data_IF_541270328952
#
_entry.id   IF_541270328952
#
_cell.length_a   1.000
_cell.length_b   1.000
_cell.length_c   1.000
_cell.angle_alpha   90.00
_cell.angle_beta   90.00
_cell.angle_gamma   90.00
#
_symmetry.space_group_name_H-M   'P 1'
#
loop_
_entity.id
_entity.type
_entity.pdbx_description
1 polymer ?
#
# COMPACT_ATOMS: atom_id res chain seq x y z
N UNK A 1 0.19 25.22 6.43
CA UNK A 1 -0.57 24.97 6.69
C UNK A 1 -0.95 24.19 8.10
N UNK A 2 -2.43 24.81 8.03
CA UNK A 2 -3.00 24.62 10.34
C UNK A 2 -3.29 23.44 10.04
N UNK A 3 -3.30 22.62 11.16
CA UNK A 3 -4.33 21.80 11.43
C UNK A 3 -5.33 21.24 10.53
N UNK A 4 -6.52 21.83 10.74
CA UNK A 4 -8.06 21.92 9.69
C UNK A 4 -7.43 21.69 8.89
N UNK A 5 -6.62 22.67 7.93
CA UNK A 5 -5.99 22.14 6.47
C UNK A 5 -5.81 20.85 6.20
N UNK A 6 -5.01 20.47 6.97
CA UNK A 6 -4.23 18.99 7.07
C UNK A 6 -5.11 17.72 7.26
N UNK A 7 -6.51 18.03 8.14
CA UNK A 7 -7.52 17.28 8.09
C UNK A 7 -8.64 17.29 6.73
N UNK A 8 -8.83 18.47 6.68
CA UNK A 8 -9.33 18.41 5.07
C UNK A 8 -8.62 17.59 4.03
N UNK A 9 -7.48 18.02 3.61
CA UNK A 9 -6.41 17.10 2.81
C UNK A 9 -6.70 15.71 3.11
N UNK A 10 -6.74 14.99 3.95
CA UNK A 10 -6.69 13.80 4.74
C UNK A 10 -7.47 13.24 3.91
N UNK A 11 -9.26 13.73 4.34
CA UNK A 11 -10.37 13.18 4.39
C UNK A 11 -11.14 13.27 3.03
N UNK A 12 -10.64 14.62 2.04
CA UNK A 12 -11.45 15.07 1.17
C UNK A 12 -9.79 14.66 -0.18
N UNK A 13 -9.25 14.31 -0.15
CA UNK A 13 -8.36 13.93 -0.82
C UNK A 13 -7.50 12.82 -0.71
N UNK A 14 -6.60 12.45 0.19
CA UNK A 14 -5.93 10.88 0.18
C UNK A 14 -6.52 10.54 0.78
N UNK A 15 -7.21 10.14 1.39
CA UNK A 15 -8.17 8.82 2.09
C UNK A 15 -8.97 8.28 0.98
N UNK A 16 -9.84 9.13 -0.21
CA UNK A 16 -11.11 8.72 -0.38
C UNK A 16 -10.64 7.99 -1.81
N UNK A 17 -9.25 8.69 -2.40
CA UNK A 17 -8.23 8.56 -3.56
C UNK A 17 -7.75 6.81 -3.21
N UNK A 18 -7.38 6.74 -2.29
CA UNK A 18 -6.59 5.41 -1.31
C UNK A 18 -7.75 4.02 -1.71
N UNK A 19 -9.10 4.88 -1.14
CA UNK A 19 -10.15 3.76 -1.03
C UNK A 19 -10.49 3.48 -2.60
N UNK A 20 -10.27 3.95 -3.24
CA UNK A 20 -11.01 4.07 -4.99
C UNK A 20 -9.61 2.91 -5.55
N UNK A 21 -8.37 3.61 -5.60
CA UNK A 21 -7.44 2.57 -5.95
C UNK A 21 -7.22 1.05 -5.23
N UNK A 22 -7.95 1.07 -4.17
CA UNK A 22 -7.79 -0.01 -3.53
C UNK A 22 -9.32 -1.21 -4.04
N UNK A 23 -10.17 -0.56 -4.84
CA UNK A 23 -11.20 -0.80 -5.13
C UNK A 23 -10.76 -1.56 -6.32
N UNK A 24 -9.87 -1.02 -7.72
CA UNK A 24 -9.76 -0.19 -8.99
C UNK A 24 -8.25 -1.69 -9.30
N UNK A 25 -7.25 -1.69 -8.20
CA UNK A 25 -6.59 -2.13 -8.60
C UNK A 25 -6.80 -3.75 -7.90
N UNK A 26 -7.47 -3.82 -7.01
CA UNK A 26 -7.67 -4.93 -6.74
C UNK A 26 -8.86 -5.96 -7.05
N UNK A 27 -9.76 -5.95 -8.42
CA UNK A 27 -9.77 -6.31 -9.47
C UNK A 27 -8.60 -6.92 -11.03
N UNK A 28 -7.18 -6.41 -10.54
CA UNK A 28 -6.33 -7.00 -11.57
C UNK A 28 -5.18 -7.98 -10.87
N UNK A 29 -5.11 -7.64 -9.49
CA UNK A 29 -4.18 -8.67 -8.98
C UNK A 29 -4.05 -9.87 -7.64
N UNK A 30 -5.78 -9.71 -7.51
CA UNK A 30 -6.20 -10.66 -6.48
C UNK A 30 -6.96 -11.98 -6.88
N UNK A 31 -7.75 -11.36 -7.76
CA UNK A 31 -9.06 -12.02 -8.09
C UNK A 31 -9.90 -11.49 -7.44
N UNK A 32 -11.46 -11.59 -8.06
CA UNK A 32 -12.82 -10.84 -6.87
C UNK A 32 -12.80 -10.90 -5.59
N UNK A 33 -12.29 -12.26 -5.13
CA UNK A 33 -12.38 -13.15 -4.11
C UNK A 33 -11.23 -12.43 -2.77
N UNK A 34 -10.02 -12.70 -3.34
CA UNK A 34 -8.89 -12.25 -1.79
C UNK A 34 -8.01 -11.73 -2.47
N UNK A 35 -8.25 -10.24 -1.45
CA UNK A 35 -7.43 -9.03 -1.30
C UNK A 35 -5.76 -9.34 -1.29
N UNK A 36 -5.70 -10.40 -0.24
CA UNK A 36 -4.75 -10.58 0.30
C UNK A 36 -3.83 -11.67 -0.66
N UNK A 37 -4.19 -12.54 -1.66
CA UNK A 37 -4.19 -13.80 -1.82
C UNK A 37 -2.74 -13.82 -3.10
N UNK A 38 -2.66 -12.53 -3.23
CA UNK A 38 -1.19 -12.11 -4.12
C UNK A 38 -0.07 -12.19 -2.37
N UNK A 39 0.03 -11.84 -1.55
CA UNK A 39 1.12 -12.23 -0.72
C UNK A 39 1.01 -13.72 0.08
N UNK A 40 -0.06 -14.34 -0.07
CA UNK A 40 -0.37 -15.64 0.19
C UNK A 40 0.38 -16.58 -0.59
N UNK A 41 0.13 -16.22 -1.67
CA UNK A 41 0.72 -16.96 -3.25
C UNK A 41 2.15 -17.12 -2.96
N UNK A 42 3.00 -15.47 -3.55
CA UNK A 42 4.29 -15.28 -3.46
C UNK A 42 5.08 -15.71 -2.03
N UNK A 43 4.30 -16.16 -0.55
CA UNK A 43 4.93 -16.26 0.34
C UNK A 43 5.27 -17.98 0.06
N UNK A 44 4.08 -18.40 -0.22
CA UNK A 44 4.15 -19.95 -0.37
C UNK A 44 4.96 -20.09 -1.64
N UNK A 45 5.36 -20.12 -2.92
CA UNK A 45 6.56 -19.90 -3.55
C UNK A 45 7.75 -19.27 -3.10
N UNK A 46 7.89 -18.50 -2.38
CA UNK A 46 9.24 -18.23 -1.77
C UNK A 46 9.29 -18.98 -0.70
N UNK A 47 8.87 -19.58 -0.16
CA UNK A 47 9.07 -20.53 1.83
C UNK A 47 8.84 -19.40 2.44
N UNK A 48 8.53 -18.33 2.15
CA UNK A 48 8.74 -17.24 3.24
C UNK A 48 7.14 -16.52 3.98
N UNK A 49 6.58 -16.31 4.95
CA UNK A 49 5.67 -15.60 5.31
C UNK A 49 4.66 -14.77 4.48
N UNK A 50 3.58 -14.42 4.83
CA UNK A 50 2.70 -13.55 4.23
C UNK A 50 2.90 -12.14 4.38
N UNK A 51 3.58 -11.83 5.68
CA UNK A 51 4.15 -10.54 6.00
C UNK A 51 5.29 -10.08 5.76
N UNK A 52 6.40 -11.04 5.42
CA UNK A 52 7.77 -10.87 4.51
C UNK A 52 7.49 -10.40 2.69
N UNK A 53 6.33 -11.48 2.52
CA UNK A 53 6.37 -11.21 1.50
C UNK A 53 5.49 -9.61 0.94
N UNK A 54 4.51 -9.44 2.29
CA UNK A 54 4.12 -7.89 2.19
C UNK A 54 5.14 -6.74 2.22
N UNK A 55 5.89 -7.40 2.91
CA UNK A 55 7.28 -6.11 3.04
C UNK A 55 7.93 -5.91 2.15
N UNK A 56 8.44 -7.17 1.06
CA UNK A 56 9.11 -6.62 -0.03
C UNK A 56 8.57 -5.85 -0.62
N UNK A 57 6.95 -6.02 -0.81
CA UNK A 57 6.32 -5.30 -2.15
C UNK A 57 5.77 -3.97 -1.48
N UNK A 58 6.48 -3.48 -0.35
CA UNK A 58 5.81 -2.23 0.68
C UNK A 58 7.42 -1.22 0.46
N UNK A 59 8.12 -2.20 0.58
CA UNK A 59 9.95 -1.40 0.48
C UNK A 59 9.72 -1.10 -0.62
N UNK A 60 9.58 -1.47 -2.46
CA UNK A 60 9.61 -1.04 -3.09
C UNK A 60 8.77 0.70 -3.66
N UNK A 61 7.45 0.60 -2.80
CA UNK A 61 6.74 2.16 -2.43
C UNK A 61 7.74 2.65 -1.82
N UNK A 62 8.07 2.61 -0.36
CA UNK A 62 9.36 2.76 0.29
C UNK A 62 10.63 3.63 -0.43
N UNK A 63 11.20 2.94 -1.22
CA UNK A 63 12.17 3.45 -1.56
C UNK A 63 12.32 4.15 -2.63
N UNK A 64 10.43 4.31 -3.53
CA UNK A 64 10.89 5.44 -4.33
C UNK A 64 9.97 6.75 -3.70
N UNK A 65 9.54 6.61 -2.77
CA UNK A 65 9.50 7.74 -1.62
C UNK A 65 10.66 8.27 -0.68
N UNK A 66 11.68 7.21 -0.47
CA UNK A 66 12.93 7.53 0.03
C UNK A 66 13.78 8.39 -1.07
N UNK A 67 13.75 7.87 -2.51
CA UNK A 67 14.77 8.29 -3.16
C UNK A 67 14.05 9.78 -3.71
N UNK A 68 12.57 10.37 -3.33
CA UNK A 68 11.85 11.26 -3.38
C UNK A 68 12.69 12.53 -2.40
N UNK A 69 12.65 12.31 -1.34
CA UNK A 69 13.04 12.66 -0.03
C UNK A 69 14.40 12.89 -0.34
N UNK A 70 15.25 11.92 -0.90
CA UNK A 70 16.91 12.33 -1.36
C UNK A 70 16.72 13.19 -2.82
N UNK A 71 15.95 13.97 -3.59
CA UNK A 71 15.91 14.59 -4.48
C UNK A 71 15.99 13.68 -5.79
N UNK A 72 16.52 12.60 -5.90
CA UNK A 72 16.72 11.36 -6.71
C UNK A 72 15.72 10.47 -7.25
N UNK A 73 14.60 11.19 -7.03
CA UNK A 73 13.23 11.11 -8.27
C UNK A 73 13.19 10.54 -9.45
N UNK A 74 13.09 9.58 -10.05
CA UNK A 74 13.13 9.52 -11.09
C UNK A 74 12.13 7.93 -11.95
N UNK A 75 10.79 8.19 -11.35
CA UNK A 75 9.56 6.86 -11.23
C UNK A 75 9.00 8.00 -12.50
N UNK A 76 8.35 7.13 -13.02
CA UNK A 76 7.32 8.11 -13.70
C UNK A 76 5.69 8.38 -13.09
N UNK A 77 5.58 7.59 -11.59
CA UNK A 77 4.53 8.04 -11.02
C UNK A 77 4.59 9.04 -10.30
N UNK A 78 3.64 10.28 -10.10
CA UNK A 78 3.46 11.14 -8.83
C UNK A 78 3.74 10.44 -7.47
N UNK A 79 4.36 11.27 -7.01
CA UNK A 79 4.80 10.99 -5.26
C UNK A 79 2.99 10.54 -4.66
N UNK A 80 2.01 11.61 -5.02
CA UNK A 80 1.15 11.53 -4.20
C UNK A 80 0.65 9.83 -4.29
N UNK A 81 0.80 9.27 -5.50
CA UNK A 81 0.62 7.66 -6.07
C UNK A 81 1.49 6.84 -5.00
N UNK A 82 2.57 7.50 -4.52
CA UNK A 82 3.20 6.83 -3.89
C UNK A 82 3.38 6.97 -2.21
N UNK A 83 2.99 7.93 -2.17
CA UNK A 83 2.37 8.00 -0.74
C UNK A 83 0.82 6.81 -0.38
N UNK A 84 0.30 7.38 -1.20
CA UNK A 84 -1.37 6.55 -1.54
C UNK A 84 -0.95 5.24 -1.19
N UNK A 85 -0.39 4.40 -2.66
CA UNK A 85 0.29 3.40 -1.91
C UNK A 85 0.53 2.95 -1.16
N UNK A 86 2.00 3.64 -0.18
CA UNK A 86 1.81 3.02 1.17
C UNK A 86 0.91 3.52 2.13
N UNK A 87 -0.01 3.79 2.23
CA UNK A 87 -1.23 4.27 3.16
C UNK A 87 -2.23 2.77 2.56
N UNK A 88 -2.23 2.27 1.52
CA UNK A 88 -2.46 1.37 1.03
C UNK A 88 -1.97 -0.15 1.41
N UNK A 89 -0.98 -0.04 1.22
CA UNK A 89 0.25 -1.46 1.73
C UNK A 89 -0.43 -1.54 3.08
N UNK A 90 -0.32 -0.56 4.37
CA UNK A 90 -0.77 -0.29 5.42
C UNK A 90 -2.00 -0.79 5.73
N UNK A 91 -3.76 -0.77 5.34
CA UNK A 91 -4.56 -0.88 5.28
C UNK A 91 -4.19 -2.74 4.50
N UNK A 92 -3.44 -2.76 3.59
CA UNK A 92 -2.64 -4.45 3.46
C UNK A 92 -2.78 -4.81 4.17
N UNK A 93 -1.23 -4.57 5.22
CA UNK A 93 -0.92 -5.50 6.76
C UNK A 93 -1.95 -5.69 7.72
N UNK A 94 -2.88 -4.42 8.15
CA UNK A 94 -3.50 -4.70 8.84
C UNK A 94 -4.46 -5.61 8.60
N UNK A 95 -5.50 -6.15 7.47
CA UNK A 95 -6.42 -7.29 6.52
C UNK A 95 -5.24 -8.51 7.03
N UNK A 96 -4.00 -8.85 6.62
CA UNK A 96 -3.24 -9.92 7.07
C UNK A 96 -3.00 -10.02 8.44
N UNK A 97 -3.24 -9.17 9.45
CA UNK A 97 -2.39 -9.66 11.00
C UNK A 97 -3.83 -9.84 11.20
N UNK A 98 -5.13 -9.26 11.01
CA UNK A 98 -6.64 -9.67 11.53
C UNK A 98 -6.89 -10.99 10.98
N UNK A 99 -6.65 -11.71 9.89
CA UNK A 99 -6.65 -12.90 9.55
C UNK A 99 -5.93 -13.82 10.01
N UNK A 100 -4.59 -13.25 10.61
CA UNK A 100 -3.77 -14.40 11.45
C UNK A 100 -4.30 -14.02 12.92
N UNK A 101 -4.85 -12.99 13.67
CA UNK A 101 -5.15 -12.72 14.87
C UNK A 101 -4.20 -12.45 15.87
N UNK A 102 -3.19 -11.41 14.93
CA UNK A 102 -2.52 -10.48 16.08
C UNK A 102 -2.56 -9.36 15.31
N UNK A 103 -4.12 -8.76 15.96
CA UNK A 103 -4.31 -7.85 15.57
C UNK A 103 -5.05 -7.83 17.20
#
# INVERSE_FOLDING_TARGET
MKSEELFELIEKDILPECFAIMKTKGEAYSGLEDKLGNFKRCAKLAGTTPEKAWFIYFCKHFDALSSFIREEYKDSEKIKGRIQDLINYLFLLCGLLKEQSKL
#
